data_IF_330108892266
#
_entry.id   IF_330108892266
#
_cell.length_a   1.000
_cell.length_b   1.000
_cell.length_c   1.000
_cell.angle_alpha   90.00
_cell.angle_beta   90.00
_cell.angle_gamma   90.00
#
_symmetry.space_group_name_H-M   'P 1'
#
loop_
_entity.id
_entity.type
_entity.pdbx_description
1 polymer ?
#
# COMPACT_ATOMS: atom_id res chain seq x y z
N UNK A 1 12.48 -10.74 -20.65
CA UNK A 1 12.79 -10.19 -20.02
C UNK A 1 11.46 -10.08 -18.90
N UNK A 2 11.86 -10.69 -17.40
CA UNK A 2 10.61 -10.99 -16.81
C UNK A 2 10.48 -9.61 -15.91
N UNK A 3 9.11 -9.37 -15.56
CA UNK A 3 8.63 -8.53 -15.15
C UNK A 3 9.26 -8.38 -13.43
N UNK A 4 10.26 -7.40 -13.40
CA UNK A 4 11.11 -7.07 -12.45
C UNK A 4 10.08 -6.50 -10.87
N UNK A 5 8.79 -7.50 -10.88
CA UNK A 5 8.25 -7.15 -9.92
C UNK A 5 8.47 -8.18 -8.85
N UNK A 6 9.02 -7.55 -7.33
CA UNK A 6 9.23 -8.37 -6.41
C UNK A 6 8.69 -8.18 -5.47
N UNK A 7 7.25 -9.59 -5.07
CA UNK A 7 6.71 -9.72 -4.24
C UNK A 7 7.45 -9.36 -2.38
N UNK A 8 7.18 -8.50 -1.96
CA UNK A 8 7.72 -8.26 -0.55
C UNK A 8 7.13 -8.86 0.32
N UNK A 9 7.20 -9.15 1.57
CA UNK A 9 6.76 -9.51 2.45
C UNK A 9 6.03 -8.44 3.36
N UNK A 10 5.01 -8.07 3.33
CA UNK A 10 4.53 -6.68 3.80
C UNK A 10 4.14 -7.16 5.69
N UNK A 11 4.08 -8.14 5.84
CA UNK A 11 4.14 -8.28 7.61
C UNK A 11 5.28 -8.51 8.06
N UNK A 12 6.36 -8.13 7.13
CA UNK A 12 7.77 -7.58 7.97
C UNK A 12 7.94 -6.60 8.48
N UNK A 13 7.27 -5.41 8.14
CA UNK A 13 7.36 -4.26 8.25
C UNK A 13 6.99 -3.87 10.05
N UNK A 14 6.92 -2.97 10.53
CA UNK A 14 6.80 -2.76 12.25
C UNK A 14 5.18 -2.85 12.00
N UNK A 15 4.82 -3.29 13.27
CA UNK A 15 3.28 -3.00 14.02
C UNK A 15 2.94 -1.83 13.30
N UNK A 16 3.27 -0.56 13.60
CA UNK A 16 2.93 0.38 13.72
C UNK A 16 2.21 1.02 12.52
N UNK A 17 3.41 0.71 11.16
CA UNK A 17 3.41 0.60 9.64
C UNK A 17 2.20 -0.13 9.34
N UNK A 18 2.36 -1.32 9.28
CA UNK A 18 1.37 -1.96 8.82
C UNK A 18 -0.08 -1.58 9.59
N UNK A 19 -0.61 -0.99 10.81
CA UNK A 19 -1.71 -0.29 11.33
C UNK A 19 -2.02 1.24 10.65
N UNK A 20 -0.83 1.93 10.11
CA UNK A 20 -1.18 2.79 9.52
C UNK A 20 -1.84 2.57 8.01
N UNK A 21 -0.87 1.53 7.29
CA UNK A 21 -1.58 1.18 5.95
C UNK A 21 -3.06 0.93 6.06
N UNK A 22 -3.63 0.04 7.16
CA UNK A 22 -4.33 -0.40 7.13
C UNK A 22 -5.58 0.16 8.06
N UNK A 23 -5.33 1.46 8.59
CA UNK A 23 -6.48 2.23 8.69
C UNK A 23 -5.89 3.73 8.46
N UNK A 24 -5.21 4.30 8.16
CA UNK A 24 -4.79 5.55 7.54
C UNK A 24 -4.19 5.44 5.84
N UNK A 25 -5.53 4.58 5.26
CA UNK A 25 -5.63 4.82 3.60
C UNK A 25 -6.27 6.08 3.16
N UNK A 26 -5.39 6.52 2.32
CA UNK A 26 -6.57 7.71 1.11
C UNK A 26 -7.06 6.81 0.55
N UNK A 27 -8.38 6.83 -0.03
CA UNK A 27 -9.10 6.64 -0.99
C UNK A 27 -9.37 7.70 -1.91
N UNK A 28 -8.88 7.74 -2.95
CA UNK A 28 -9.75 8.71 -4.39
C UNK A 28 -10.81 8.65 -4.39
N UNK A 29 -11.44 7.91 -4.71
CA UNK A 29 -13.02 7.27 -4.76
C UNK A 29 -13.76 8.12 -3.65
N UNK A 30 -13.62 7.86 -2.52
CA UNK A 30 -13.87 8.35 -1.26
C UNK A 30 -13.47 9.78 -0.80
N UNK A 31 -12.17 9.95 -1.01
CA UNK A 31 -11.78 11.27 -0.72
C UNK A 31 -11.59 11.56 0.51
N UNK A 32 -11.16 10.61 1.41
CA UNK A 32 -11.29 10.76 2.70
C UNK A 32 -9.89 9.74 3.04
N UNK A 33 -9.37 10.18 4.29
CA UNK A 33 -8.05 9.76 4.70
C UNK A 33 -9.04 8.71 6.04
N UNK A 34 -8.36 7.86 6.19
CA UNK A 34 -8.47 7.18 7.53
C UNK A 34 -9.77 6.05 7.24
N UNK A 35 -10.22 5.74 5.98
CA UNK A 35 -10.86 4.83 5.78
C UNK A 35 -10.23 3.11 5.88
N UNK A 36 -9.46 3.00 5.96
CA UNK A 36 -8.64 1.66 6.13
C UNK A 36 -8.37 1.06 4.63
N UNK A 37 -7.15 -0.02 4.44
CA UNK A 37 -7.31 -1.12 3.82
C UNK A 37 -7.53 -2.56 3.50
N UNK A 38 -7.66 -3.22 3.66
CA UNK A 38 -7.84 -4.45 3.69
C UNK A 38 -7.00 -5.25 2.31
N UNK A 39 -6.94 -6.62 2.51
CA UNK A 39 -5.86 -7.54 1.44
C UNK A 39 -4.79 -6.38 0.90
N UNK A 40 -3.74 -6.03 1.94
CA UNK A 40 -2.60 -5.42 1.48
C UNK A 40 -1.61 -6.47 0.80
N UNK A 41 -1.17 -6.33 -0.33
CA UNK A 41 0.19 -6.55 -0.56
C UNK A 41 1.04 -5.66 -1.00
N UNK A 42 2.23 -6.21 -0.62
CA UNK A 42 3.25 -5.05 -1.05
C UNK A 42 4.67 -5.73 -1.67
N UNK A 43 4.69 -5.21 -3.43
CA UNK A 43 5.57 -5.56 -3.96
C UNK A 43 6.76 -4.37 -4.28
N UNK A 44 8.07 -4.70 -5.05
CA UNK A 44 8.90 -3.28 -5.11
C UNK A 44 9.08 -4.09 -6.83
N UNK A 45 8.62 -2.91 -7.80
CA UNK A 45 8.95 -2.87 -9.57
C UNK A 45 9.83 -1.92 -9.50
N UNK A 46 10.60 -2.10 -10.31
CA UNK A 46 12.36 -1.33 -10.91
C UNK A 46 12.51 -0.67 -9.97
N UNK A 47 12.96 -1.35 -8.68
CA UNK A 47 13.59 -0.30 -6.94
C UNK A 47 12.44 0.23 -6.25
N UNK A 48 11.30 0.14 -7.09
CA UNK A 48 10.39 1.15 -6.51
C UNK A 48 9.42 0.59 -5.58
N UNK A 49 9.21 0.82 -4.47
CA UNK A 49 7.76 -0.28 -3.46
C UNK A 49 6.27 0.31 -3.58
N UNK A 50 6.27 -0.13 -3.71
CA UNK A 50 4.05 -0.33 -4.18
C UNK A 50 3.66 -1.07 -3.14
N UNK A 51 2.90 -0.67 -2.63
CA UNK A 51 1.48 -1.45 -1.61
C UNK A 51 0.22 -0.95 -2.10
N UNK A 52 -0.41 -2.59 -2.92
CA UNK A 52 -2.11 -2.35 -3.25
C UNK A 52 -3.09 -2.55 -2.09
N UNK A 53 -3.87 -2.16 -1.87
CA UNK A 53 -4.78 -2.85 -1.16
C UNK A 53 -6.08 -2.66 -1.84
N UNK A 54 -7.31 -2.85 -0.84
CA UNK A 54 -8.70 -2.72 -1.31
C UNK A 54 -9.14 -1.55 -0.27
N UNK A 55 -9.91 -0.55 -0.15
CA UNK A 55 -10.34 0.16 0.19
C UNK A 55 -11.92 -0.21 1.16
N UNK A 56 -11.63 -0.40 2.59
CA UNK A 56 -12.62 -0.95 3.46
C UNK A 56 -13.98 -0.27 3.21
N UNK A 57 -14.30 0.99 2.67
CA UNK A 57 -15.47 1.36 2.57
C UNK A 57 -15.80 1.72 1.44
N UNK A 58 -15.17 1.32 0.28
CA UNK A 58 -15.60 1.08 -1.19
C UNK A 58 -15.22 0.26 -1.99
N UNK A 59 -14.49 -0.58 -1.60
CA UNK A 59 -13.70 -1.63 -2.16
C UNK A 59 -12.91 -1.40 -3.20
N UNK A 60 -12.61 -0.25 -3.64
CA UNK A 60 -12.06 0.07 -4.74
C UNK A 60 -10.31 0.29 -4.21
N UNK A 61 -9.81 -0.53 -5.12
CA UNK A 61 -8.01 -0.73 -5.60
C UNK A 61 -7.42 0.55 -4.82
N UNK A 62 -6.89 0.56 -3.75
CA UNK A 62 -5.80 1.87 -3.89
C UNK A 62 -4.72 1.43 -3.74
N UNK A 63 -3.55 1.81 -4.61
CA UNK A 63 -2.19 1.73 -4.62
C UNK A 63 -1.52 3.08 -4.19
N UNK A 64 -0.57 2.55 -2.80
CA UNK A 64 0.25 3.78 -2.85
C UNK A 64 1.86 3.06 -3.06
N UNK A 65 2.52 4.25 -3.59
CA UNK A 65 3.38 4.34 -4.41
C UNK A 65 4.62 4.68 -2.92
N UNK A 66 5.56 4.07 -2.42
CA UNK A 66 6.84 4.21 -1.29
C UNK A 66 7.68 4.58 -2.32
N UNK A 67 7.67 5.83 -2.74
CA UNK A 67 9.27 6.36 -3.03
C UNK A 67 10.06 6.27 -1.39
N UNK A 68 11.32 6.25 -1.54
CA UNK A 68 12.26 6.60 -0.62
C UNK A 68 12.86 8.09 -0.49
N UNK A 69 12.02 8.84 -0.80
CA UNK A 69 12.35 10.78 -0.91
C UNK A 69 12.59 11.09 -0.27
N UNK A 70 13.71 10.78 1.01
CA UNK A 70 14.03 11.88 2.06
C UNK A 70 14.60 12.96 0.85
N UNK A 71 14.19 14.02 0.22
CA UNK A 71 14.61 14.92 -0.37
C UNK A 71 15.48 16.23 0.25
#
# INVERSE_FOLDING_TARGET
>A
MLDERTMRDFGARDEDEQQAFLTQTWCDKCQQANLGMHTVIEYELKGVLFIEGKCTGCGEPVLTELTDDDF
#
